data_IF_968282369361
#
_entry.id   IF_968282369361
#
_cell.length_a   1.000
_cell.length_b   1.000
_cell.length_c   1.000
_cell.angle_alpha   90.00
_cell.angle_beta   90.00
_cell.angle_gamma   90.00
#
_symmetry.space_group_name_H-M   'P 1'
#
loop_
_entity.id
_entity.type
_entity.pdbx_description
1 polymer ?
#
# COMPACT_ATOMS: atom_id res chain seq x y z
N UNK A 1 -3.45 -21.55 -2.83
CA UNK A 1 -2.97 -22.44 -3.83
C UNK A 1 -2.19 -21.61 -4.24
N UNK A 2 -0.91 -22.40 -4.05
CA UNK A 2 0.23 -21.83 -4.54
C UNK A 2 0.74 -21.66 -5.49
N UNK A 3 -0.46 -22.16 -6.70
CA UNK A 3 -0.35 -21.91 -8.35
C UNK A 3 -0.84 -20.12 -8.32
N UNK A 4 -1.66 -19.61 -7.89
CA UNK A 4 -2.89 -18.53 -8.21
C UNK A 4 -1.51 -17.17 -8.13
N UNK A 5 -1.73 -17.05 -9.36
CA UNK A 5 -0.94 -16.01 -10.27
C UNK A 5 -1.84 -14.55 -9.48
N UNK A 6 -1.74 -13.71 -8.38
CA UNK A 6 -2.15 -12.47 -7.86
C UNK A 6 -1.36 -11.30 -8.99
N UNK A 7 -1.86 -10.98 -10.03
CA UNK A 7 -1.91 -9.09 -10.02
C UNK A 7 -2.41 -7.84 -9.87
N UNK A 8 -3.61 -8.28 -8.93
CA UNK A 8 -4.56 -7.54 -8.54
C UNK A 8 -4.99 -8.12 -7.19
N UNK A 9 -4.84 -7.41 -5.87
CA UNK A 9 -5.69 -7.48 -4.65
C UNK A 9 -6.68 -6.97 -4.95
N UNK A 10 -8.03 -7.76 -4.60
CA UNK A 10 -9.01 -7.23 -4.20
C UNK A 10 -9.79 -6.97 -3.08
N UNK A 11 -11.28 -6.15 -3.05
CA UNK A 11 -11.86 -5.79 -1.76
C UNK A 11 -12.65 -7.76 -1.03
N UNK A 12 -12.23 -8.61 -1.75
CA UNK A 12 -12.75 -9.59 -1.45
C UNK A 12 -11.62 -10.63 -0.68
N UNK A 13 -10.44 -10.07 -1.28
CA UNK A 13 -8.77 -10.75 -0.51
C UNK A 13 -8.25 -10.14 0.92
N UNK A 14 -9.06 -8.85 1.14
CA UNK A 14 -8.68 -8.30 2.29
C UNK A 14 -9.69 -8.70 3.67
N UNK A 15 -10.46 -10.00 3.36
CA UNK A 15 -10.91 -10.14 4.67
C UNK A 15 -10.40 -11.37 4.53
N UNK A 16 -9.30 -12.10 4.39
CA UNK A 16 -8.42 -12.75 4.49
C UNK A 16 -8.42 -12.85 5.67
N UNK A 17 -8.26 -14.10 6.44
CA UNK A 17 -8.18 -14.10 8.23
C UNK A 17 -6.93 -14.62 7.87
N UNK A 18 -6.04 -14.20 8.52
CA UNK A 18 -3.99 -14.36 8.53
C UNK A 18 -3.66 -13.34 9.54
N UNK A 19 -2.92 -14.17 10.36
CA UNK A 19 -2.21 -13.30 11.41
C UNK A 19 -1.65 -12.03 10.86
N UNK A 20 -0.82 -12.45 9.32
CA UNK A 20 -0.18 -10.98 8.55
C UNK A 20 -1.11 -10.18 8.24
N UNK A 21 -2.51 -10.43 8.30
CA UNK A 21 -3.76 -9.32 7.42
C UNK A 21 -3.65 -7.93 8.62
N UNK A 22 -2.39 -7.00 8.10
CA UNK A 22 -2.92 -5.91 8.86
C UNK A 22 -4.25 -4.93 8.45
N UNK A 23 -4.77 -5.14 7.78
CA UNK A 23 -6.85 -4.64 7.13
C UNK A 23 -7.30 -5.12 8.31
N UNK A 24 -7.02 -6.50 9.24
CA UNK A 24 -8.02 -7.06 10.09
C UNK A 24 -7.27 -6.83 11.63
N UNK A 25 -5.81 -6.90 11.80
CA UNK A 25 -4.96 -6.46 12.84
C UNK A 25 -4.46 -5.77 13.00
N UNK A 26 -4.20 -4.92 14.15
CA UNK A 26 -3.75 -3.48 14.48
C UNK A 26 -2.62 -3.90 15.08
N UNK A 27 -1.09 -2.97 14.48
CA UNK A 27 0.30 -3.33 14.93
C UNK A 27 0.63 -4.16 13.76
N UNK A 28 1.90 -4.58 13.97
CA UNK A 28 2.97 -5.49 13.16
C UNK A 28 3.06 -6.79 13.37
N UNK A 29 2.81 -7.31 12.08
CA UNK A 29 2.46 -8.84 11.68
C UNK A 29 3.51 -9.63 12.54
N UNK A 30 3.56 -10.79 13.08
CA UNK A 30 4.48 -11.45 14.00
C UNK A 30 5.72 -11.81 12.93
N UNK A 31 6.10 -11.89 12.29
CA UNK A 31 6.85 -11.63 11.34
C UNK A 31 7.67 -11.17 10.13
N UNK A 32 8.73 -10.59 9.33
CA UNK A 32 8.95 -9.91 8.12
C UNK A 32 8.04 -10.74 7.12
N UNK A 33 7.36 -9.66 6.15
CA UNK A 33 7.27 -10.35 5.44
C UNK A 33 7.66 -10.71 3.74
N UNK A 34 8.58 -9.91 4.08
CA UNK A 34 10.17 -9.88 2.98
C UNK A 34 11.62 -9.93 3.79
N UNK A 35 12.70 -10.20 2.68
CA UNK A 35 13.84 -9.74 3.33
C UNK A 35 13.90 -8.39 3.00
N UNK A 36 14.41 -7.21 4.37
CA UNK A 36 14.22 -6.09 3.96
C UNK A 36 16.18 -5.52 3.67
N UNK A 37 15.91 -4.90 2.50
CA UNK A 37 17.55 -3.86 2.14
C UNK A 37 17.97 -3.13 3.22
N UNK A 38 19.24 -3.00 3.10
CA UNK A 38 19.77 -1.77 4.05
C UNK A 38 19.03 -0.85 4.19
N UNK A 39 18.43 -0.05 2.94
CA UNK A 39 17.74 1.66 2.95
C UNK A 39 16.65 1.39 3.76
N UNK A 40 16.14 0.02 3.73
CA UNK A 40 14.85 -0.43 4.82
C UNK A 40 14.60 -0.19 5.38
N UNK A 41 16.06 -0.56 6.02
CA UNK A 41 16.65 -0.24 7.98
C UNK A 41 16.37 0.48 8.16
N UNK A 42 17.41 1.58 7.49
CA UNK A 42 17.91 3.31 7.88
C UNK A 42 16.70 4.24 7.94
N UNK A 43 16.21 3.40 6.82
CA UNK A 43 14.95 4.46 6.56
C UNK A 43 13.75 4.59 8.27
N UNK A 44 13.63 3.17 8.96
CA UNK A 44 12.75 2.82 9.98
C UNK A 44 13.75 3.32 10.89
N UNK A 45 14.83 3.34 11.04
CA UNK A 45 16.09 4.04 12.18
C UNK A 45 16.44 5.34 12.26
N UNK A 46 16.34 6.17 10.75
CA UNK A 46 16.55 7.54 10.79
C UNK A 46 15.35 8.16 10.15
N UNK A 47 14.26 8.12 10.24
CA UNK A 47 12.73 8.11 10.03
C UNK A 47 12.35 9.62 10.11
N UNK A 48 12.14 10.28 8.89
CA UNK A 48 12.03 11.54 8.55
C UNK A 48 10.84 12.16 9.54
N UNK A 49 10.80 13.51 10.55
CA UNK A 49 9.33 13.60 11.03
C UNK A 49 8.40 14.60 9.94
N UNK A 50 7.31 13.65 10.14
CA UNK A 50 6.32 14.47 9.36
C UNK A 50 5.04 14.16 9.72
N UNK A 51 3.95 14.87 9.56
CA UNK A 51 2.55 14.58 10.24
C UNK A 51 1.33 13.55 8.63
N UNK A 52 2.08 13.21 8.07
CA UNK A 52 1.68 12.30 6.73
C UNK A 52 0.95 10.79 7.45
N UNK A 53 -0.28 10.61 7.17
CA UNK A 53 -1.10 9.27 7.60
C UNK A 53 -1.81 8.55 6.33
N UNK A 54 -1.25 9.10 5.78
CA UNK A 54 -2.21 8.43 4.09
C UNK A 54 -1.38 8.21 3.00
N UNK A 55 -0.81 7.36 1.89
CA UNK A 55 -0.10 7.52 0.56
C UNK A 55 -0.84 7.12 -0.56
N UNK A 56 -0.46 7.49 -1.61
CA UNK A 56 -1.41 6.86 -2.51
C UNK A 56 -0.10 6.75 -3.66
N UNK A 57 0.03 5.88 -4.79
CA UNK A 57 0.98 5.96 -5.78
C UNK A 57 0.66 7.18 -6.64
N UNK A 58 1.26 7.91 -7.28
CA UNK A 58 1.10 9.06 -7.62
C UNK A 58 1.03 8.73 -9.56
N UNK A 59 0.17 9.19 -10.29
CA UNK A 59 -0.35 8.88 -11.39
C UNK A 59 0.14 9.47 -12.38
N UNK A 60 1.10 10.81 -12.04
CA UNK A 60 1.51 11.87 -13.19
C UNK A 60 3.09 11.36 -12.83
N UNK A 61 3.80 11.15 -11.66
CA UNK A 61 4.68 10.80 -11.20
C UNK A 61 5.26 9.26 -11.38
N UNK A 62 5.44 8.29 -12.02
CA UNK A 62 5.93 6.81 -12.29
C UNK A 62 6.88 7.01 -10.79
N UNK A 63 6.99 6.16 -9.82
CA UNK A 63 8.18 5.53 -8.84
C UNK A 63 7.69 6.35 -7.82
N UNK A 64 6.68 7.58 -7.81
CA UNK A 64 6.61 8.49 -6.68
C UNK A 64 5.36 8.22 -5.81
N UNK A 65 4.88 8.58 -4.66
CA UNK A 65 3.68 8.36 -4.07
C UNK A 65 3.22 10.42 -3.64
N UNK A 66 1.70 10.33 -3.68
CA UNK A 66 1.61 11.11 -2.74
C UNK A 66 1.17 11.45 -1.60
N UNK A 67 1.80 11.83 -0.30
CA UNK A 67 1.19 11.98 1.04
C UNK A 67 0.39 12.65 1.27
N UNK A 68 -0.35 12.27 2.47
CA UNK A 68 -1.76 13.11 2.67
C UNK A 68 -2.17 13.18 4.05
N UNK A 69 -2.05 14.09 4.83
CA UNK A 69 -2.64 14.45 6.00
C UNK A 69 -3.84 13.85 7.03
N UNK A 70 -4.88 14.04 5.82
CA UNK A 70 -6.05 13.96 5.59
C UNK A 70 -6.64 12.33 5.33
N UNK A 71 -7.84 11.94 5.58
CA UNK A 71 -8.79 11.25 4.71
C UNK A 71 -9.52 11.55 3.57
N UNK A 72 -10.07 12.79 3.83
CA UNK A 72 -10.81 13.63 2.56
C UNK A 72 -9.54 13.89 1.49
N UNK A 73 -8.54 14.44 1.53
CA UNK A 73 -7.20 14.37 0.65
C UNK A 73 -6.69 13.32 -0.10
N UNK A 74 -6.60 12.25 0.51
CA UNK A 74 -6.70 10.86 0.16
C UNK A 74 -7.27 10.63 -0.25
N UNK A 75 -8.74 10.46 -0.47
CA UNK A 75 -9.76 10.00 -1.11
C UNK A 75 -9.37 10.42 -2.34
N UNK A 76 -9.48 11.90 -2.47
CA UNK A 76 -9.49 12.71 -3.48
C UNK A 76 -8.36 12.07 -4.65
N UNK A 77 -6.80 12.32 -3.98
CA UNK A 77 -5.65 11.76 -4.61
C UNK A 77 -6.34 9.76 -5.12
N UNK A 78 -6.65 8.94 -4.25
CA UNK A 78 -7.13 7.78 -4.92
C UNK A 78 -7.86 7.78 -5.61
N UNK A 79 -8.89 8.75 -6.06
CA UNK A 79 -9.80 8.80 -7.42
C UNK A 79 -9.20 9.13 -8.52
N UNK A 80 -7.74 9.81 -8.37
CA UNK A 80 -7.24 9.92 -9.77
C UNK A 80 -6.14 8.48 -9.88
N UNK A 81 -6.20 7.64 -9.08
CA UNK A 81 -4.94 6.43 -9.35
C UNK A 81 -6.39 5.80 -9.46
N UNK A 82 -6.98 5.53 -9.39
CA UNK A 82 -8.71 4.42 -9.17
C UNK A 82 -8.51 4.95 -10.82
N UNK A 83 -8.65 6.26 -10.99
CA UNK A 83 -9.07 6.21 -12.87
C UNK A 83 -8.00 5.74 -13.80
N UNK A 84 -6.90 6.14 -13.36
CA UNK A 84 -5.59 5.81 -14.33
C UNK A 84 -5.19 4.37 -14.20
N UNK A 85 -5.26 3.33 -13.24
CA UNK A 85 -5.23 1.81 -13.14
C UNK A 85 -6.80 1.37 -13.87
N UNK A 86 -7.87 1.71 -14.00
CA UNK A 86 -8.67 1.60 -14.60
C UNK A 86 -9.05 1.48 -16.15
N UNK A 87 -8.07 2.36 -16.70
CA UNK A 87 -7.91 2.68 -17.76
C UNK A 87 -6.59 1.64 -18.55
N UNK A 88 -5.86 1.33 -17.53
CA UNK A 88 -4.86 0.22 -17.86
C UNK A 88 -5.42 -1.28 -18.35
N UNK A 89 -6.63 -1.15 -17.85
CA UNK A 89 -7.28 -2.92 -17.85
C UNK A 89 -6.33 -4.16 -17.28
N UNK A 90 -6.26 -3.69 -16.03
CA UNK A 90 -5.49 -4.67 -15.59
C UNK A 90 -6.42 -5.53 -14.80
N UNK A 91 -7.18 -6.82 -15.17
CA UNK A 91 -7.84 -7.60 -14.59
C UNK A 91 -6.70 -8.49 -13.94
N UNK A 92 -7.76 -9.03 -13.02
CA UNK A 92 -6.90 -9.92 -11.49
C UNK A 92 -5.93 -11.13 -12.55
#
# INVERSE_FOLDING_TARGET
DFQQVIRRVLYKDLSLDSPYNTYKYKGLPPGPITMPDISSIDAVLNAEPHGYYYFVADPERPGYHSFSKSLSEHNAKRKDYIKWISAQGIKR
#
